data_IF_177393119353
#
_entry.id   IF_177393119353
#
_cell.length_a   1.000
_cell.length_b   1.000
_cell.length_c   1.000
_cell.angle_alpha   90.00
_cell.angle_beta   90.00
_cell.angle_gamma   90.00
#
_symmetry.space_group_name_H-M   'P 1'
#
loop_
_entity.id
_entity.type
_entity.pdbx_description
1 polymer ?
#
# COMPACT_ATOMS: atom_id res chain seq x y z
N UNK A 1 -10.04 11.08 -2.75
CA UNK A 1 -8.44 10.61 -1.60
C UNK A 1 -9.48 9.24 -1.24
N UNK A 2 -8.87 7.97 -1.35
CA UNK A 2 -9.45 7.12 -1.08
C UNK A 2 -8.69 6.51 0.40
N UNK A 3 -9.28 5.78 1.43
CA UNK A 3 -9.36 5.37 2.57
C UNK A 3 -9.51 3.68 2.83
N UNK A 4 -8.39 2.78 2.45
CA UNK A 4 -8.47 1.14 2.41
C UNK A 4 -8.62 0.81 3.77
N UNK A 5 -8.94 -0.01 4.30
CA UNK A 5 -9.13 -1.23 5.25
C UNK A 5 -8.59 -2.50 5.34
N UNK A 6 -7.59 -3.55 5.98
CA UNK A 6 -7.12 -4.20 5.40
C UNK A 6 -7.41 -5.28 6.65
N UNK A 7 -8.22 -6.27 6.71
CA UNK A 7 -8.91 -7.31 8.44
C UNK A 7 -8.05 -8.47 8.32
N UNK A 8 -7.55 -9.08 9.54
CA UNK A 8 -6.58 -10.28 9.56
C UNK A 8 -8.07 -11.75 9.64
N UNK A 9 -8.89 -11.26 9.99
CA UNK A 9 -9.87 -11.66 9.64
C UNK A 9 -10.82 -12.52 8.11
N UNK A 10 -9.88 -11.58 7.09
CA UNK A 10 -10.37 -11.56 5.55
C UNK A 10 -9.24 -11.77 4.89
N UNK A 11 -7.56 -11.71 5.68
CA UNK A 11 -6.33 -11.90 5.06
C UNK A 11 -6.00 -10.72 4.72
N UNK A 12 -6.54 -9.39 4.51
CA UNK A 12 -6.83 -8.35 3.65
C UNK A 12 -5.20 -7.85 3.30
N UNK A 13 -5.31 -7.97 1.78
CA UNK A 13 -4.01 -7.57 1.37
C UNK A 13 -4.80 -6.93 0.05
N UNK A 14 -3.47 -6.66 -0.83
CA UNK A 14 -3.27 -6.51 -2.46
C UNK A 14 -2.90 -6.49 -3.05
N UNK A 15 -2.89 -7.38 -4.32
CA UNK A 15 -2.06 -8.01 -5.20
C UNK A 15 -0.93 -7.03 -5.94
N UNK A 16 -0.12 -7.55 -6.10
CA UNK A 16 1.34 -7.24 -6.74
C UNK A 16 -0.03 -6.43 -8.28
N UNK A 17 0.87 -4.72 -8.47
CA UNK A 17 -0.19 -3.74 -9.37
C UNK A 17 0.61 -2.47 -9.61
N UNK A 18 0.60 -2.16 -10.44
CA UNK A 18 1.15 -0.42 -10.81
C UNK A 18 -0.16 0.25 -10.95
N UNK A 19 -0.25 1.45 -10.58
CA UNK A 19 -1.20 2.54 -10.45
C UNK A 19 -1.82 3.10 -12.01
N UNK A 20 -0.61 3.10 -12.66
CA UNK A 20 -0.85 4.32 -13.75
C UNK A 20 -1.01 3.31 -14.99
N UNK A 21 -1.45 2.51 -15.39
CA UNK A 21 -1.57 1.26 -16.43
C UNK A 21 -2.39 1.17 -17.51
N UNK A 22 -3.75 1.94 -16.99
CA UNK A 22 -4.62 2.03 -17.80
C UNK A 22 -4.68 4.09 -18.45
N UNK A 23 -5.03 4.09 -19.47
CA UNK A 23 -5.49 5.76 -19.85
C UNK A 23 -6.07 6.78 -19.02
N UNK A 24 -6.89 6.16 -18.25
CA UNK A 24 -7.62 7.10 -17.52
C UNK A 24 -6.57 7.62 -15.85
N UNK A 25 -5.75 6.68 -15.44
CA UNK A 25 -4.88 6.39 -14.45
C UNK A 25 -3.52 6.70 -14.70
N UNK A 26 -2.80 7.31 -16.44
CA UNK A 26 -1.86 7.71 -16.39
C UNK A 26 -0.56 8.70 -16.41
N UNK A 27 -1.80 9.83 -15.88
CA UNK A 27 -1.84 11.21 -14.68
C UNK A 27 -0.97 10.70 -13.79
N UNK A 28 -0.62 9.74 -12.74
CA UNK A 28 -0.19 9.31 -11.47
C UNK A 28 0.87 9.22 -11.48
N UNK A 29 1.82 10.03 -11.07
CA UNK A 29 3.53 9.88 -10.85
C UNK A 29 3.72 9.38 -9.61
N UNK A 30 3.33 9.20 -8.53
CA UNK A 30 3.29 9.07 -7.37
C UNK A 30 2.10 8.45 -6.35
N UNK A 31 2.23 6.97 -5.98
CA UNK A 31 1.37 6.74 -4.82
C UNK A 31 2.12 7.12 -3.58
N UNK A 32 1.11 7.42 -2.36
CA UNK A 32 1.65 7.57 -1.12
C UNK A 32 0.37 6.64 -0.43
N UNK A 33 1.37 5.93 0.49
CA UNK A 33 0.62 4.94 1.13
C UNK A 33 0.69 5.54 2.82
N UNK A 34 0.30 6.24 3.83
CA UNK A 34 -0.25 6.67 4.33
C UNK A 34 -0.84 5.77 5.46
N UNK A 35 -0.02 5.68 6.59
CA UNK A 35 -0.31 4.53 7.55
C UNK A 35 -1.33 5.26 8.41
N UNK A 36 -2.36 4.72 8.65
CA UNK A 36 -3.19 5.33 10.13
C UNK A 36 -3.65 5.32 11.41
N UNK A 37 -3.35 3.81 11.62
CA UNK A 37 -3.41 3.27 13.00
C UNK A 37 -1.93 2.37 12.72
N UNK A 38 -1.59 1.89 14.36
CA UNK A 38 -1.09 0.89 14.67
C UNK A 38 -1.97 -0.32 15.30
N UNK A 39 -1.47 -1.65 16.19
CA UNK A 39 -1.60 -2.51 16.59
C UNK A 39 -2.01 -3.16 15.24
N UNK A 40 -1.34 -3.99 14.55
CA UNK A 40 -1.63 -4.76 13.25
C UNK A 40 -0.08 -5.24 13.06
N UNK A 41 -0.30 -6.66 12.96
CA UNK A 41 0.43 -7.42 12.29
C UNK A 41 0.15 -7.80 10.79
N UNK A 42 1.47 -8.07 10.10
CA UNK A 42 1.73 -8.15 8.53
C UNK A 42 1.52 -6.92 7.71
N UNK A 43 0.54 -6.71 6.85
CA UNK A 43 -0.12 -5.47 5.90
C UNK A 43 1.22 -4.70 5.27
N UNK A 44 2.46 -5.53 5.29
CA UNK A 44 3.66 -4.61 4.72
C UNK A 44 3.65 -4.18 3.21
N UNK A 45 4.31 -2.95 2.86
CA UNK A 45 4.29 -3.29 1.26
C UNK A 45 5.40 -3.73 1.30
N UNK A 46 5.16 -4.41 -0.28
CA UNK A 46 6.35 -5.42 -1.36
C UNK A 46 6.70 -4.15 -2.44
N UNK A 47 8.13 -4.37 -3.17
CA UNK A 47 8.53 -3.86 -4.00
C UNK A 47 9.17 -5.48 -4.84
N UNK A 48 7.94 -6.23 -5.96
CA UNK A 48 9.08 -7.61 -6.19
C UNK A 48 9.93 -7.67 -6.71
N UNK A 49 9.79 -6.82 -7.95
CA UNK A 49 10.76 -6.35 -9.10
C UNK A 49 12.01 -6.00 -8.34
N UNK A 50 12.25 -5.58 -6.92
CA UNK A 50 13.90 -5.05 -6.20
C UNK A 50 13.75 -6.33 -5.02
N UNK A 51 13.03 -7.20 -5.01
CA UNK A 51 13.31 -8.18 -3.85
C UNK A 51 12.24 -8.79 -2.61
N UNK A 52 12.86 -9.18 -1.49
CA UNK A 52 11.36 -9.13 -0.50
C UNK A 52 11.09 -8.59 0.72
N UNK A 53 12.04 -7.18 0.23
CA UNK A 53 12.33 -6.53 1.30
C UNK A 53 10.61 -5.74 1.28
N UNK A 54 10.78 -5.76 3.08
CA UNK A 54 8.83 -5.27 3.31
C UNK A 54 9.35 -3.67 3.87
N UNK A 55 8.28 -2.75 3.86
CA UNK A 55 8.14 -1.55 4.46
C UNK A 55 6.69 -1.49 5.07
N UNK A 56 7.26 -0.97 6.78
CA UNK A 56 5.93 -0.54 6.97
C UNK A 56 6.12 0.69 7.73
N UNK A 57 4.81 1.94 7.30
CA UNK A 57 5.11 2.62 7.93
C UNK A 57 4.60 3.13 9.38
N UNK A 58 5.42 3.53 10.62
CA UNK A 58 4.48 3.54 11.99
C UNK A 58 3.36 4.90 11.29
N UNK A 59 2.04 4.43 12.55
CA UNK A 59 0.86 6.12 12.16
C UNK A 59 1.46 7.13 12.02
N UNK A 60 0.80 7.69 11.14
CA UNK A 60 1.01 8.96 10.38
C UNK A 60 2.16 9.08 9.34
N UNK A 61 3.01 7.68 9.45
CA UNK A 61 3.57 7.68 8.37
C UNK A 61 3.49 6.69 7.21
N UNK A 62 4.11 8.06 5.91
CA UNK A 62 4.21 7.41 4.76
C UNK A 62 5.55 6.48 3.83
N UNK A 63 4.71 5.79 3.16
CA UNK A 63 5.72 4.91 1.91
C UNK A 63 4.96 6.10 0.74
N UNK A 64 6.34 6.83 0.30
CA UNK A 64 5.88 7.50 -1.27
C UNK A 64 6.84 6.53 -2.55
N UNK A 65 6.50 6.73 -3.21
CA UNK A 65 6.87 5.60 -4.53
C UNK A 65 6.07 6.07 -5.73
N UNK A 66 6.92 5.81 -6.93
CA UNK A 66 6.56 5.76 -8.47
C UNK A 66 5.55 4.92 -8.48
N UNK A 67 4.35 5.38 -9.26
CA UNK A 67 2.98 4.86 -9.32
C UNK A 67 3.45 3.31 -10.40
N UNK A 68 4.51 3.68 -11.40
CA UNK A 68 5.11 2.70 -12.31
C UNK A 68 6.29 1.75 -11.67
N UNK A 69 6.15 1.61 -10.30
CA UNK A 69 6.71 0.22 -9.61
C UNK A 69 5.30 -1.07 -9.95
N UNK A 70 6.21 -1.88 -9.50
CA UNK A 70 5.12 -3.32 -8.95
C UNK A 70 5.08 -3.00 -7.80
N UNK A 71 4.07 -3.16 -7.28
CA UNK A 71 3.83 -3.48 -5.63
C UNK A 71 2.92 -3.62 -5.44
N UNK A 72 2.82 -4.27 -4.06
CA UNK A 72 1.74 -5.04 -3.09
C UNK A 72 1.74 -5.02 -2.01
N UNK A 73 0.31 -5.18 -1.21
CA UNK A 73 -0.14 -4.81 0.31
C UNK A 73 0.13 -6.60 0.51
N UNK A 74 1.26 -6.81 2.01
CA UNK A 74 1.10 -8.18 2.46
C UNK A 74 0.05 -8.38 3.29
N UNK A 75 -0.64 -9.67 3.01
CA UNK A 75 -1.84 -10.07 4.09
C UNK A 75 -1.23 -9.54 5.45
N UNK A 76 -2.57 -8.74 6.09
CA UNK A 76 -2.61 -8.52 7.24
C UNK A 76 -3.40 -9.81 7.92
N UNK A 77 -2.26 -10.59 9.55
CA UNK A 77 -2.10 -11.28 9.77
C UNK A 77 -2.95 -11.43 11.49
N UNK A 78 -2.88 -10.10 12.00
CA UNK A 78 -3.49 -9.98 12.96
C UNK A 78 -3.95 -8.53 13.40
N UNK A 79 -5.14 -7.88 13.75
CA UNK A 79 -5.77 -6.36 13.96
C UNK A 79 -6.40 -6.12 12.53
N UNK A 80 -6.45 -4.47 12.65
CA UNK A 80 -7.13 -4.42 11.25
C UNK A 80 -5.45 -3.12 10.77
N UNK A 81 -5.72 -3.08 9.81
CA UNK A 81 -4.63 -1.69 8.98
C UNK A 81 -5.64 -0.79 8.10
N UNK A 82 -5.50 0.28 8.29
CA UNK A 82 -6.08 1.76 7.69
C UNK A 82 -4.80 2.24 7.20
N UNK A 83 -5.25 2.62 5.58
CA UNK A 83 -4.27 3.55 5.04
C UNK A 83 -5.09 4.42 4.26
N UNK A 84 -4.26 5.51 3.73
CA UNK A 84 -4.93 6.98 3.20
C UNK A 84 -3.83 6.51 2.08
N UNK A 85 -4.68 6.48 0.32
CA UNK A 85 -3.63 6.28 -0.38
C UNK A 85 -4.23 7.17 -1.36
N UNK A 86 -3.39 8.83 -1.36
CA UNK A 86 -3.45 9.77 -2.65
C UNK A 86 -2.65 9.75 -3.55
N UNK A 87 -2.70 9.86 -4.62
CA UNK A 87 -1.90 10.04 -5.58
C UNK A 87 -0.97 10.97 -5.95
N UNK A 88 -0.19 11.64 -6.54
CA UNK A 88 0.10 12.89 -6.54
C UNK A 88 0.91 12.89 -7.76
N UNK A 89 1.03 13.91 -8.74
CA UNK A 89 1.75 14.36 -9.74
C UNK A 89 3.35 14.63 -9.71
#
# INVERSE_FOLDING_TARGET
MLVSSYDATDSGFFDAHRDNTVPSSAHRQFAVSLNLNEGYEGGELVFPEFGQQTFKAPAGGAVVFSCTLLHAVQPVTAGRRYACLPFVY
#
